data_IF_314545259903
#
_entry.id   IF_314545259903
#
_cell.length_a   1.000
_cell.length_b   1.000
_cell.length_c   1.000
_cell.angle_alpha   90.00
_cell.angle_beta   90.00
_cell.angle_gamma   90.00
#
_symmetry.space_group_name_H-M   'P 1'
#
loop_
_entity.id
_entity.type
_entity.pdbx_description
1 polymer ?
#
# COMPACT_ATOMS: atom_id res chain seq x y z
N UNK A 1 -18.68 -5.90 10.72
CA UNK A 1 -17.81 -6.43 9.60
C UNK A 1 -17.08 -5.19 9.08
N UNK A 2 -16.23 -5.14 8.61
CA UNK A 2 -14.72 -4.65 8.31
C UNK A 2 -14.95 -4.58 6.52
N UNK A 3 -15.16 -3.03 6.30
CA UNK A 3 -15.49 -3.04 5.01
C UNK A 3 -13.38 -2.59 4.18
N UNK A 4 -13.43 -3.16 2.99
CA UNK A 4 -11.93 -2.77 2.63
C UNK A 4 -12.06 -1.43 1.53
N UNK A 5 -10.51 -0.89 1.88
CA UNK A 5 -10.77 0.12 1.43
C UNK A 5 -9.47 -0.26 0.23
N UNK A 6 -9.73 -0.05 -1.44
CA UNK A 6 -9.19 -0.30 -1.88
C UNK A 6 -8.47 0.70 -2.88
N UNK A 7 -7.30 0.85 -3.73
CA UNK A 7 -6.84 1.96 -4.40
C UNK A 7 -5.77 1.38 -4.94
N UNK A 8 -5.17 2.30 -6.02
CA UNK A 8 -3.95 1.76 -7.23
C UNK A 8 -3.36 2.61 -7.31
N UNK A 9 -3.05 3.77 -6.52
CA UNK A 9 -2.31 5.22 -6.66
C UNK A 9 -1.28 4.34 -5.47
N UNK A 10 -0.23 4.41 -6.43
CA UNK A 10 1.00 3.68 -5.59
C UNK A 10 1.94 4.97 -4.63
N UNK A 11 1.47 6.50 -4.67
CA UNK A 11 1.88 7.14 -3.62
C UNK A 11 0.81 7.36 -2.53
N UNK A 12 -0.21 7.09 -2.98
CA UNK A 12 -1.24 7.64 -2.05
C UNK A 12 -1.40 6.16 -0.93
N UNK A 13 -0.97 4.82 -1.47
CA UNK A 13 -0.68 3.48 -0.70
C UNK A 13 0.09 3.83 0.06
N UNK A 14 1.19 4.15 -0.36
CA UNK A 14 2.89 4.35 0.44
C UNK A 14 2.50 5.69 1.44
N UNK A 15 1.55 6.99 1.32
CA UNK A 15 1.50 8.06 2.42
C UNK A 15 -0.07 6.79 3.32
N UNK A 16 -0.38 6.20 3.26
CA UNK A 16 -1.48 5.34 4.13
C UNK A 16 -0.47 4.54 4.93
N UNK A 17 0.48 3.74 4.23
CA UNK A 17 1.65 3.38 5.00
C UNK A 17 2.46 3.89 6.00
N UNK A 18 2.61 4.77 5.51
CA UNK A 18 3.81 5.95 6.62
C UNK A 18 2.52 6.73 7.83
N UNK A 19 1.65 6.37 7.43
CA UNK A 19 0.85 7.01 8.40
C UNK A 19 0.22 6.10 9.11
N UNK A 20 0.86 4.95 9.11
CA UNK A 20 0.13 3.67 10.10
C UNK A 20 -0.63 3.11 9.89
N UNK A 21 -1.20 2.82 8.30
CA UNK A 21 -1.97 2.14 7.91
C UNK A 21 -1.66 0.32 7.18
N UNK A 22 -2.51 -0.13 7.55
CA UNK A 22 -1.84 -1.55 7.56
C UNK A 22 -2.51 -2.10 6.01
N UNK A 23 -1.33 -2.67 5.39
CA UNK A 23 -1.70 -2.94 4.02
C UNK A 23 -1.97 -4.88 4.04
N UNK A 24 -3.31 -4.66 3.69
CA UNK A 24 -3.76 -6.47 4.27
C UNK A 24 -3.46 -7.36 2.85
N UNK A 25 -3.16 -6.48 1.75
CA UNK A 25 -3.23 -7.50 0.82
C UNK A 25 -3.29 -6.51 -0.61
N UNK A 26 -2.63 -7.50 -1.56
CA UNK A 26 -2.64 -6.54 -2.96
C UNK A 26 -3.08 -7.61 -4.55
N UNK A 27 -3.44 -7.11 -5.37
CA UNK A 27 -3.72 -8.15 -6.35
C UNK A 27 -3.35 -7.46 -7.94
N UNK A 28 -2.80 -8.05 -8.53
CA UNK A 28 -2.28 -7.32 -9.94
C UNK A 28 -2.64 -8.59 -11.28
N UNK A 29 -3.78 -6.93 -11.88
CA UNK A 29 -4.18 -7.66 -12.99
C UNK A 29 -3.40 -6.96 -14.36
N UNK A 30 -3.11 -7.28 -15.42
CA UNK A 30 -2.94 -6.22 -16.42
C UNK A 30 -1.84 -5.14 -16.14
N UNK A 31 -0.99 -5.74 -15.56
CA UNK A 31 -0.02 -4.52 -15.24
C UNK A 31 -0.71 -3.90 -13.81
N UNK A 32 -1.74 -4.05 -13.45
CA UNK A 32 -2.17 -2.40 -12.44
C UNK A 32 -2.50 -3.37 -11.38
N UNK A 33 -1.74 -2.82 -10.32
CA UNK A 33 -1.57 -3.28 -8.82
C UNK A 33 -2.78 -2.79 -7.82
N UNK A 34 -4.16 -2.99 -7.43
CA UNK A 34 -4.49 -2.56 -6.61
C UNK A 34 -4.29 -2.92 -5.01
N UNK A 35 -4.16 -1.59 -3.96
CA UNK A 35 -3.67 -2.63 -2.69
C UNK A 35 -4.51 -2.21 -1.81
N UNK A 36 -4.72 -3.59 -1.16
CA UNK A 36 -5.96 -3.16 0.31
C UNK A 36 -5.83 -2.80 1.38
N UNK A 37 -6.59 -2.09 1.84
CA UNK A 37 -6.87 -1.85 3.00
C UNK A 37 -7.56 -1.69 4.10
N UNK A 38 -7.61 -1.81 5.78
CA UNK A 38 -9.03 -2.02 5.61
C UNK A 38 -9.43 -0.73 6.04
N UNK A 39 -10.66 -0.33 5.81
CA UNK A 39 -11.60 0.92 5.65
C UNK A 39 -12.01 1.44 7.03
N UNK A 40 -11.03 2.47 7.13
CA UNK A 40 -11.48 3.32 8.86
C UNK A 40 -11.74 4.65 8.51
N UNK A 41 -12.15 5.54 9.79
CA UNK A 41 -12.64 6.90 9.20
C UNK A 41 -10.85 7.44 9.49
N UNK A 42 -9.88 7.04 10.27
CA UNK A 42 -8.95 7.10 9.59
C UNK A 42 -8.21 7.34 7.98
N UNK A 43 -8.69 6.71 7.17
CA UNK A 43 -7.87 6.14 6.02
C UNK A 43 -8.86 7.52 4.76
N UNK A 44 -10.02 7.57 5.49
CA UNK A 44 -11.01 8.87 5.04
C UNK A 44 -10.60 10.37 5.40
N UNK A 45 -9.90 10.52 6.49
CA UNK A 45 -9.40 11.87 7.14
C UNK A 45 -7.81 11.82 6.29
N UNK A 46 -6.66 11.18 5.85
CA UNK A 46 -5.74 11.03 5.46
C UNK A 46 -6.25 10.99 3.75
N UNK A 47 -7.19 10.78 3.37
CA UNK A 47 -7.24 10.95 1.89
C UNK A 47 -7.68 12.42 1.25
N UNK A 48 -9.02 12.72 2.51
CA UNK A 48 -9.09 14.40 2.25
C UNK A 48 -8.00 15.05 2.30
N UNK A 49 -6.99 14.91 2.83
CA UNK A 49 -5.72 15.68 3.56
C UNK A 49 -4.91 15.28 2.24
N UNK A 50 -4.73 14.13 1.58
CA UNK A 50 -3.93 13.98 0.55
C UNK A 50 -4.07 14.69 -0.59
N UNK A 51 -5.70 14.42 -1.04
CA UNK A 51 -6.07 15.34 -1.97
C UNK A 51 -6.27 16.33 -2.31
N UNK A 52 -6.30 17.05 -1.24
CA UNK A 52 -6.50 18.82 -1.14
C UNK A 52 -5.13 19.45 -0.68
N UNK A 53 -3.83 18.13 -1.03
CA UNK A 53 -2.66 19.18 -0.89
C UNK A 53 -2.39 19.88 0.57
N UNK A 54 -3.48 19.11 1.76
CA UNK A 54 -2.59 19.16 3.12
C UNK A 54 -1.85 17.90 3.75
N UNK A 55 -1.16 17.07 2.79
CA UNK A 55 -1.14 15.85 4.10
C UNK A 55 0.28 16.16 3.98
N UNK A 56 0.57 15.74 5.36
CA UNK A 56 1.70 15.93 6.01
C UNK A 56 2.44 14.06 6.29
N UNK A 57 3.83 13.90 6.00
CA UNK A 57 4.38 12.62 5.92
C UNK A 57 6.00 12.78 6.58
N UNK A 58 6.17 11.78 7.65
CA UNK A 58 7.33 12.34 8.00
C UNK A 58 8.59 11.27 6.32
N UNK A 59 9.47 12.10 6.07
CA UNK A 59 10.52 11.64 4.61
C UNK A 59 10.59 10.01 5.25
N UNK A 60 11.31 9.70 6.18
CA UNK A 60 11.83 8.68 5.75
C UNK A 60 10.98 7.67 6.11
N UNK A 61 9.57 8.15 6.94
CA UNK A 61 8.30 6.75 6.48
C UNK A 61 7.97 6.80 5.46
N UNK A 62 7.82 7.40 4.59
CA UNK A 62 7.46 7.21 3.55
C UNK A 62 8.58 6.57 2.70
N UNK A 63 9.46 7.42 2.26
CA UNK A 63 10.62 6.70 1.69
C UNK A 63 10.68 4.86 2.08
N UNK A 64 10.41 4.26 3.38
CA UNK A 64 10.68 3.06 3.71
C UNK A 64 9.08 2.74 2.90
N UNK A 65 8.11 3.20 3.03
CA UNK A 65 7.12 3.01 2.63
C UNK A 65 7.23 2.61 1.26
N UNK A 66 7.61 3.75 0.33
CA UNK A 66 7.97 3.43 -1.05
C UNK A 66 8.58 2.07 -1.66
N UNK A 67 9.89 1.95 -0.45
CA UNK A 67 10.35 1.11 -0.88
C UNK A 67 9.70 -0.36 -0.62
N UNK A 68 9.18 -0.21 0.29
CA UNK A 68 8.43 -1.93 0.77
C UNK A 68 7.22 -1.42 -0.71
N UNK A 69 6.04 -0.88 -0.91
CA UNK A 69 5.44 -1.17 -1.97
C UNK A 69 6.26 -1.79 -3.53
N UNK A 70 7.64 -1.02 -3.86
CA UNK A 70 8.09 -1.12 -4.89
C UNK A 70 8.76 -3.02 -4.61
N UNK A 71 9.31 -3.29 -3.83
CA UNK A 71 9.48 -4.38 -3.43
C UNK A 71 8.17 -6.03 -3.62
N UNK A 72 7.00 -5.24 -2.69
CA UNK A 72 6.07 -6.25 -3.30
C UNK A 72 5.66 -6.56 -5.11
N UNK A 73 5.42 -5.16 -5.23
CA UNK A 73 5.11 -4.73 -6.71
C UNK A 73 6.03 -6.04 -7.57
N UNK A 74 7.41 -6.08 -7.42
CA UNK A 74 8.45 -7.20 -8.33
C UNK A 74 8.23 -7.92 -7.95
N UNK A 75 8.16 -8.64 -6.76
CA UNK A 75 7.42 -9.73 -6.17
C UNK A 75 6.75 -10.33 -6.87
N UNK A 76 5.64 -9.64 -6.85
CA UNK A 76 4.40 -10.48 -7.88
C UNK A 76 4.36 -10.40 -9.37
N UNK A 77 5.37 -10.31 -10.02
CA UNK A 77 5.73 -10.50 -11.23
C UNK A 77 5.88 -11.78 -11.32
N UNK A 78 6.41 -12.36 -10.44
CA UNK A 78 6.45 -13.94 -10.59
C UNK A 78 5.10 -14.42 -10.34
N UNK A 79 3.56 -13.71 -10.49
CA UNK A 79 2.73 -14.68 -10.41
C UNK A 79 2.59 -14.77 -8.34
N UNK A 80 1.93 -15.24 -8.35
CA UNK A 80 1.62 -15.71 -6.92
C UNK A 80 2.51 -16.05 -6.23
N UNK A 81 1.77 -14.79 -5.15
CA UNK A 81 2.75 -14.49 -4.02
C UNK A 81 1.83 -14.56 -3.09
N UNK A 82 2.45 -15.04 -2.60
CA UNK A 82 1.96 -14.79 -0.85
C UNK A 82 2.73 -14.11 0.13
N UNK A 83 2.32 -13.92 1.19
CA UNK A 83 3.25 -12.39 1.73
C UNK A 83 4.38 -13.98 2.58
N UNK A 84 4.13 -14.93 2.52
CA UNK A 84 5.42 -15.58 3.00
C UNK A 84 6.14 -15.98 2.70
N UNK A 85 6.28 -15.78 2.06
CA UNK A 85 7.80 -15.64 1.91
C UNK A 85 8.85 -16.72 2.15
N UNK A 86 9.21 -17.15 1.20
CA UNK A 86 10.12 -17.34 1.81
C UNK A 86 10.87 -17.18 0.83
N UNK A 87 11.80 -17.65 1.69
CA UNK A 87 12.99 -17.27 0.84
C UNK A 87 13.35 -17.87 -0.21
N UNK A 88 13.88 -17.52 -0.74
CA UNK A 88 14.12 -17.96 -1.89
C UNK A 88 14.67 -18.17 -1.99
N UNK A 89 14.98 -18.24 -2.68
CA UNK A 89 15.86 -18.61 -2.13
C UNK A 89 16.74 -18.57 -3.22
N UNK A 90 16.74 -18.59 -3.35
CA UNK A 90 17.50 -18.65 -3.85
C UNK A 90 17.99 -18.51 -4.21
#
# INVERSE_FOLDING_TARGET
MKNKFTNRDFYFSAFLIANGQKLLSHTRESGITTFMFEDNKEIAELSSRYYSLNALVEPMSYGNALKTLKSIIHSTNTNTRIYNNEPSKR
#
